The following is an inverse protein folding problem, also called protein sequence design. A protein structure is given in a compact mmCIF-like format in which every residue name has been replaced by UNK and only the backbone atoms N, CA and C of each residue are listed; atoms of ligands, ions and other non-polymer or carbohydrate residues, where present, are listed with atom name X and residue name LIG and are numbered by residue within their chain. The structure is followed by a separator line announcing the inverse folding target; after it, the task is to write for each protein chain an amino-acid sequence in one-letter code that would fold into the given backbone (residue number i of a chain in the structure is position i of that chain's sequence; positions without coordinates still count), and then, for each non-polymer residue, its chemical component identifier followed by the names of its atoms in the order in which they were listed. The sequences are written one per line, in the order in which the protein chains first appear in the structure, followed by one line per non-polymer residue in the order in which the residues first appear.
data_IF_936224283040
#
_entry.id   IF_936224283040
#
_cell.length_a   1.000
_cell.length_b   1.000
_cell.length_c   1.000
_cell.angle_alpha   90.00
_cell.angle_beta   90.00
_cell.angle_gamma   90.00
#
_symmetry.space_group_name_H-M   'P 1'
#
loop_
_entity.id
_entity.type
_entity.pdbx_description
1 polymer ?
#
# COMPACT_ATOMS: atom_id res chain seq x y z
N UNK A 1 -1.11 -3.16 1.77
CA UNK A 1 -1.52 -2.71 1.07
C UNK A 1 -2.86 -4.14 0.61
N UNK A 2 -4.05 -3.46 0.59
CA UNK A 2 -5.24 -4.82 -0.19
C UNK A 2 -4.89 -4.28 -1.61
N UNK A 3 -4.29 -6.15 -1.74
CA UNK A 3 -3.89 -6.56 -3.09
C UNK A 3 -3.73 -8.21 -3.73
N UNK A 4 -4.51 -8.90 -4.77
CA UNK A 4 -4.62 -10.19 -4.93
C UNK A 4 -3.89 -10.45 -4.05
N UNK A 5 -3.91 -11.80 -3.81
CA UNK A 5 -2.57 -13.40 -3.42
C UNK A 5 -1.53 -13.25 -4.57
N UNK A 6 -0.44 -13.51 -4.03
CA UNK A 6 0.27 -13.78 -4.83
C UNK A 6 0.28 -14.69 -5.78
N UNK A 7 -0.13 -16.38 -6.27
CA UNK A 7 -0.87 -17.12 -6.49
C UNK A 7 -1.63 -17.13 -7.70
N UNK A 8 -2.40 -15.47 -7.51
CA UNK A 8 -3.82 -15.09 -7.89
C UNK A 8 -3.12 -14.94 -9.34
N UNK A 9 -4.06 -15.35 -10.88
CA UNK A 9 -3.61 -15.21 -11.91
C UNK A 9 -4.27 -13.66 -12.53
N UNK A 10 -4.99 -13.33 -11.66
CA UNK A 10 -5.77 -12.00 -12.45
C UNK A 10 -5.09 -10.82 -11.28
N UNK A 11 -4.50 -10.23 -11.70
CA UNK A 11 -3.95 -8.80 -11.23
C UNK A 11 -5.14 -7.69 -11.11
N UNK A 12 -5.06 -6.99 -9.59
CA UNK A 12 -5.77 -5.73 -9.72
C UNK A 12 -5.36 -4.69 -10.37
N UNK A 13 -6.38 -3.81 -10.90
CA UNK A 13 -5.65 -2.32 -11.31
C UNK A 13 -5.16 -1.92 -9.80
N UNK A 14 -4.35 -0.69 -10.73
CA UNK A 14 -3.69 0.32 -9.78
C UNK A 14 -4.82 0.79 -8.69
N UNK A 15 -5.89 1.38 -9.61
CA UNK A 15 -6.67 2.19 -9.12
C UNK A 15 -8.07 1.56 -8.29
N UNK A 16 -8.06 -0.07 -8.26
CA UNK A 16 -8.55 -1.26 -7.41
C UNK A 16 -7.58 -1.36 -6.37
N UNK A 17 -6.41 -1.78 -6.34
CA UNK A 17 -5.97 -1.30 -4.89
C UNK A 17 -5.68 -0.25 -3.86
N UNK A 18 -5.51 1.08 -4.72
CA UNK A 18 -5.76 2.14 -4.02
C UNK A 18 -7.26 2.61 -3.11
N UNK A 19 -8.57 2.55 -4.10
CA UNK A 19 -9.72 2.74 -3.97
C UNK A 19 -10.13 1.48 -2.53
N UNK A 20 -9.53 0.08 -2.29
CA UNK A 20 -9.75 -0.64 -2.01
C UNK A 20 -9.12 -0.50 -0.40
N UNK A 21 -8.27 -0.37 -0.88
CA UNK A 21 -6.58 0.04 0.74
C UNK A 21 -7.43 1.02 1.20
N UNK A 22 -7.75 2.16 0.46
CA UNK A 22 -8.44 3.66 1.10
C UNK A 22 -10.04 3.03 2.13
N UNK A 23 -10.72 2.47 1.45
CA UNK A 23 -11.82 2.16 2.06
C UNK A 23 -11.93 1.08 3.31
N UNK A 24 -10.79 0.13 3.33
CA UNK A 24 -10.60 -0.59 4.53
C UNK A 24 -10.07 0.01 5.20
N UNK A 25 -9.02 1.31 4.89
CA UNK A 25 -8.65 2.37 6.61
C UNK A 25 -9.55 3.28 6.81
N UNK A 26 -10.27 3.68 6.00
CA UNK A 26 -11.36 4.37 6.25
C UNK A 26 -12.37 4.13 7.27
N UNK A 27 -12.76 2.77 6.90
CA UNK A 27 -13.49 1.83 7.94
C UNK A 27 -13.21 1.59 8.90
N UNK A 28 -11.70 0.96 9.33
CA UNK A 28 -11.19 0.42 10.56
C UNK A 28 -10.14 1.07 11.29
N UNK A 29 -9.36 2.19 10.94
CA UNK A 29 -8.55 2.87 11.48
C UNK A 29 -9.06 4.73 12.03
N UNK A 30 -9.30 4.98 12.98
CA UNK A 30 -9.36 6.24 13.43
C UNK A 30 -8.70 6.92 13.58
N UNK A 31 -9.51 8.21 13.42
CA UNK A 31 -9.22 9.73 12.80
C UNK A 31 -7.41 9.86 13.71
N UNK A 32 -7.34 9.56 14.57
CA UNK A 32 -6.60 9.93 15.34
C UNK A 32 -5.11 9.26 15.22
N UNK A 33 -5.36 8.98 14.70
CA UNK A 33 -3.67 7.77 14.20
C UNK A 33 -2.67 8.61 13.28
N UNK A 34 -1.36 9.22 14.02
CA UNK A 34 -1.16 10.28 12.86
C UNK A 34 -0.47 9.44 11.83
N UNK A 35 -0.54 8.12 11.26
CA UNK A 35 0.22 8.08 10.28
C UNK A 35 0.15 6.29 10.03
N UNK A 36 -0.04 6.09 8.55
CA UNK A 36 -0.05 4.90 8.19
C UNK A 36 1.48 4.84 7.53
N UNK A 37 1.96 3.27 7.93
CA UNK A 37 3.46 2.88 6.73
C UNK A 37 2.93 1.75 6.59
N UNK A 38 3.17 1.59 5.50
CA UNK A 38 2.70 -0.07 4.37
C UNK A 38 4.24 -0.66 4.22
N UNK A 39 4.38 -1.96 4.62
CA UNK A 39 5.18 -2.46 4.01
C UNK A 39 4.89 -2.71 2.40
N UNK A 40 6.55 -2.63 1.63
CA UNK A 40 6.62 -2.93 0.84
C UNK A 40 5.71 -4.93 0.02
N UNK A 41 5.86 -5.66 1.51
CA UNK A 41 5.67 -7.38 1.24
C UNK A 41 6.06 -7.85 -0.18
N UNK A 42 7.48 -7.76 -0.32
CA UNK A 42 7.92 -7.99 -1.88
C UNK A 42 7.67 -7.35 -3.16
N UNK A 43 6.57 -6.49 -2.80
CA UNK A 43 6.26 -5.75 -4.20
C UNK A 43 7.94 -5.00 -4.88
N UNK A 44 7.75 -5.34 -6.11
CA UNK A 44 8.65 -4.17 -6.55
C UNK A 44 8.60 -3.02 -6.30
N UNK A 45 9.03 -1.90 -6.55
CA UNK A 45 9.01 -0.26 -6.63
C UNK A 45 7.87 0.25 -7.90
N UNK A 46 7.98 -0.16 -8.73
CA UNK A 46 6.39 -0.18 -9.68
C UNK A 46 4.99 -0.59 -9.08
N UNK A 47 5.09 -2.44 -8.97
CA UNK A 47 4.27 -2.50 -7.74
C UNK A 47 3.20 -2.12 -6.75
N UNK A 48 4.41 -1.00 -6.24
CA UNK A 48 3.52 0.68 -5.29
C UNK A 48 3.07 1.71 -5.63
N UNK A 49 3.13 1.55 -7.22
CA UNK A 49 2.52 2.83 -7.56
C UNK A 49 1.13 3.52 -6.95
N UNK A 50 0.23 1.73 -6.69
CA UNK A 50 -1.08 2.15 -5.92
C UNK A 50 -0.77 3.29 -4.75
N UNK A 51 0.14 3.31 -4.02
CA UNK A 51 0.25 3.82 -2.89
C UNK A 51 0.50 5.30 -3.68
N UNK A 52 0.84 5.79 -4.82
CA UNK A 52 1.48 6.90 -5.08
C UNK A 52 -0.17 7.80 -5.65
N UNK A 53 -1.08 7.05 -5.97
CA UNK A 53 -2.16 7.46 -6.06
C UNK A 53 -2.89 7.42 -5.24
N UNK A 54 -3.05 6.35 -3.90
CA UNK A 54 -3.54 6.82 -2.56
C UNK A 54 -3.37 8.41 -2.00
N UNK A 55 -1.67 8.59 -1.58
CA UNK A 55 -1.22 9.90 -1.68
C UNK A 55 -1.91 10.92 -2.12
N UNK A 56 -2.30 10.80 -3.83
CA UNK A 56 -3.07 12.25 -3.76
C UNK A 56 -4.23 12.53 -3.54
N UNK A 57 -5.43 11.75 -3.03
CA UNK A 57 -6.35 11.61 -2.32
C UNK A 57 -6.02 12.75 -1.29
N UNK A 58 -7.02 13.89 -1.11
CA UNK A 58 -6.60 15.40 -0.30
C UNK A 58 -7.65 14.88 0.95
N UNK A 59 -8.44 13.81 1.37
CA UNK A 59 -9.24 13.56 2.69
C UNK A 59 -9.02 12.18 3.25
N UNK A 60 -7.89 12.49 3.44
CA UNK A 60 -7.09 11.29 4.43
C UNK A 60 -6.66 11.97 5.13
N UNK A 61 -7.10 11.61 6.53
CA UNK A 61 -6.91 12.53 7.92
C UNK A 61 -5.08 11.77 8.30
N UNK A 62 -5.15 10.70 7.73
CA UNK A 62 -3.44 10.09 8.11
C UNK A 62 -2.55 10.74 6.95
N UNK A 63 -1.56 10.30 7.86
CA UNK A 63 -0.06 10.41 6.44
C UNK A 63 0.10 9.37 6.24
N UNK A 64 0.22 8.77 4.54
CA UNK A 64 1.03 7.43 4.21
C UNK A 64 2.34 7.62 4.00
N UNK A 65 2.69 6.46 3.70
CA UNK A 65 4.32 6.44 4.24
C UNK A 65 4.70 4.84 3.89
N UNK A 66 5.82 4.72 3.17
CA UNK A 66 6.16 3.73 2.18
C UNK A 66 7.31 3.31 2.90
N UNK A 67 7.28 2.02 2.93
CA UNK A 67 9.04 1.29 3.46
C UNK A 67 9.27 0.44 2.70
N UNK A 68 9.76 0.31 1.69
CA UNK A 68 11.22 -0.14 1.17
C UNK A 68 12.23 -1.25 1.75
N UNK A 69 12.01 -2.59 2.18
CA UNK A 69 12.84 -3.35 2.26
C UNK A 69 14.03 -3.24 0.72
N UNK A 70 15.52 -3.04 1.17
CA UNK A 70 16.11 -3.39 0.37
C UNK A 70 16.74 -4.79 0.51
N UNK A 71 16.30 -5.78 -0.36
CA UNK A 71 17.29 -7.08 -0.67
C UNK A 71 18.60 -6.80 -0.80
N UNK A 72 19.49 -6.72 0.74
CA UNK A 72 20.56 -7.37 0.63
C UNK A 72 20.74 -8.67 0.85
N UNK A 73 21.04 -8.62 -0.73
CA UNK A 73 21.95 -10.26 -0.33
C UNK A 73 22.42 -10.72 -0.02
N UNK A 74 21.74 -11.37 1.00
CA UNK A 74 22.91 -11.86 2.67
C UNK A 74 23.74 -12.92 1.66
N UNK A 75 24.69 -13.13 1.03
CA UNK A 75 25.52 -14.03 0.57
C UNK A 75 26.14 -14.30 1.66
N UNK A 76 26.05 -15.37 2.40
CA UNK A 76 26.64 -15.67 3.32
C UNK A 76 27.01 -17.66 2.59
#
# INVERSE_FOLDING_TARGET
MITPGSLCPQKATIQEVADLTIKCLKENVPSEVPGITFLSGGQSELEATPFKCMNKEKDLPWKLSFLMEEHYNRVL
#
